data_IF_803172720762
#
_entry.id   IF_803172720762
#
_cell.length_a   1.000
_cell.length_b   1.000
_cell.length_c   1.000
_cell.angle_alpha   90.00
_cell.angle_beta   90.00
_cell.angle_gamma   90.00
#
_symmetry.space_group_name_H-M   'P 1'
#
loop_
_entity.id
_entity.type
_entity.pdbx_description
1 polymer ?
#
# COMPACT_ATOMS: atom_id res chain seq x y z
N UNK A 1 10.77 0.48 -23.09
CA UNK A 1 10.58 -0.53 -22.31
C UNK A 1 9.21 -1.22 -23.07
N UNK A 2 9.39 -3.10 -23.24
CA UNK A 2 8.02 -3.13 -23.87
C UNK A 2 6.78 -3.32 -22.85
N UNK A 3 6.11 -3.21 -23.22
CA UNK A 3 4.50 -3.22 -21.76
C UNK A 3 4.89 -4.94 -21.34
N UNK A 4 4.97 -5.74 -21.84
CA UNK A 4 4.96 -6.85 -21.49
C UNK A 4 5.66 -6.92 -20.36
N UNK A 5 6.95 -6.28 -20.04
CA UNK A 5 7.52 -6.47 -18.74
C UNK A 5 7.05 -5.35 -17.89
N UNK A 6 5.99 -4.59 -17.67
CA UNK A 6 5.22 -4.07 -16.67
C UNK A 6 4.02 -5.02 -16.22
N UNK A 7 3.26 -5.61 -17.18
CA UNK A 7 2.47 -6.80 -17.71
C UNK A 7 2.69 -8.18 -15.78
N UNK A 8 4.13 -8.54 -16.50
CA UNK A 8 4.94 -9.14 -15.37
C UNK A 8 5.06 -9.21 -14.38
N UNK A 9 5.94 -7.85 -14.63
CA UNK A 9 6.00 -7.21 -12.95
C UNK A 9 4.85 -7.09 -11.90
N UNK A 10 3.64 -6.65 -12.36
CA UNK A 10 1.98 -6.64 -12.19
C UNK A 10 1.59 -7.93 -11.42
N UNK A 11 1.86 -8.98 -12.62
CA UNK A 11 1.49 -10.47 -12.57
C UNK A 11 2.40 -10.83 -11.41
N UNK A 12 3.78 -10.59 -11.18
CA UNK A 12 4.80 -11.01 -10.14
C UNK A 12 3.95 -10.70 -8.90
N UNK A 13 4.19 -9.24 -8.57
CA UNK A 13 3.44 -8.70 -7.58
C UNK A 13 1.95 -9.35 -6.96
N UNK A 14 0.96 -9.55 -8.13
CA UNK A 14 -0.23 -9.69 -7.44
C UNK A 14 0.02 -11.45 -7.18
N UNK A 15 0.56 -12.10 -7.91
CA UNK A 15 0.99 -13.72 -7.33
C UNK A 15 1.70 -13.93 -5.81
N UNK A 16 2.39 -12.59 -5.51
CA UNK A 16 3.20 -12.62 -4.16
C UNK A 16 2.08 -12.29 -3.04
N UNK A 17 1.00 -11.09 -3.26
CA UNK A 17 -0.29 -10.69 -2.26
C UNK A 17 -1.49 -11.68 -2.72
N UNK A 18 -1.40 -12.63 -3.60
CA UNK A 18 -2.61 -13.47 -3.79
C UNK A 18 -3.77 -12.84 -3.72
N UNK A 19 -3.80 -11.58 -4.37
CA UNK A 19 -4.74 -11.17 -5.11
C UNK A 19 -4.93 -10.02 -6.55
N UNK A 20 -5.84 -10.23 -7.48
CA UNK A 20 -5.51 -8.85 -8.35
C UNK A 20 -5.70 -7.39 -7.93
N UNK A 21 -4.94 -6.83 -8.53
CA UNK A 21 -4.67 -5.47 -8.11
C UNK A 21 -5.47 -4.89 -8.72
N UNK A 22 -6.14 -3.69 -8.53
CA UNK A 22 -7.50 -2.78 -9.18
C UNK A 22 -6.12 -2.07 -10.19
N UNK A 23 -6.63 -1.68 -11.40
CA UNK A 23 -6.07 -1.18 -12.33
C UNK A 23 -5.46 0.42 -11.74
N UNK A 24 -6.37 1.25 -11.56
CA UNK A 24 -6.80 2.29 -10.62
C UNK A 24 -5.21 2.40 -9.56
N UNK A 25 -4.99 1.43 -8.91
CA UNK A 25 -3.85 1.22 -8.27
C UNK A 25 -2.75 0.75 -8.35
N UNK A 26 -2.38 0.33 -9.78
CA UNK A 26 -1.43 -0.10 -10.87
C UNK A 26 -0.90 1.18 -11.32
N UNK A 27 -1.91 2.04 -12.06
CA UNK A 27 -1.87 2.97 -12.50
C UNK A 27 -1.01 4.45 -11.76
N UNK A 28 -1.60 4.35 -10.85
CA UNK A 28 -0.93 5.58 -9.75
C UNK A 28 0.33 4.77 -9.07
N UNK A 29 0.36 3.53 -8.72
CA UNK A 29 1.90 2.79 -8.32
C UNK A 29 3.09 3.36 -10.06
N UNK A 30 2.41 2.82 -10.55
CA UNK A 30 3.24 3.01 -11.54
C UNK A 30 3.69 4.23 -11.90
N UNK A 31 3.12 5.24 -11.87
CA UNK A 31 3.37 6.68 -11.94
C UNK A 31 4.16 6.85 -10.96
N UNK A 32 4.24 6.20 -9.90
CA UNK A 32 5.02 6.67 -8.36
C UNK A 32 6.48 5.73 -8.81
N UNK A 33 6.50 4.58 -9.15
CA UNK A 33 7.87 4.10 -9.31
C UNK A 33 8.64 5.06 -10.16
N UNK A 34 8.18 5.11 -11.75
CA UNK A 34 8.59 6.14 -12.57
C UNK A 34 8.81 7.43 -12.58
N UNK A 35 8.19 8.19 -11.27
CA UNK A 35 8.83 9.53 -10.98
C UNK A 35 10.20 8.61 -9.87
N UNK A 36 9.84 8.08 -9.34
CA UNK A 36 10.96 7.64 -8.37
C UNK A 36 12.78 7.43 -9.23
N UNK A 37 12.46 6.56 -10.03
CA UNK A 37 13.13 6.26 -11.19
C UNK A 37 14.18 7.38 -12.05
N UNK A 38 13.38 8.31 -12.14
CA UNK A 38 13.70 9.75 -12.77
C UNK A 38 14.64 10.71 -11.48
N UNK A 39 13.94 10.45 -10.31
CA UNK A 39 14.52 11.13 -9.17
C UNK A 39 16.34 10.79 -8.84
N UNK A 40 16.19 9.09 -8.97
CA UNK A 40 17.37 8.67 -9.00
C UNK A 40 18.51 8.25 -9.76
N UNK A 41 18.07 8.87 -11.06
CA UNK A 41 18.51 8.83 -12.31
C UNK A 41 18.69 7.40 -13.29
N UNK A 42 17.89 6.36 -12.67
CA UNK A 42 17.82 5.05 -12.62
C UNK A 42 17.47 4.99 -14.20
N UNK A 43 17.90 4.12 -15.22
CA UNK A 43 17.47 3.49 -16.37
C UNK A 43 16.42 3.08 -16.46
N UNK A 44 15.39 2.89 -17.23
CA UNK A 44 14.41 2.84 -17.29
C UNK A 44 14.02 1.34 -17.77
N UNK A 45 15.23 0.82 -17.47
CA UNK A 45 15.29 -0.64 -17.80
C UNK A 45 14.65 -1.55 -16.61
N UNK A 46 15.16 -0.68 -14.86
CA UNK A 46 15.10 -0.45 -14.03
C UNK A 46 13.55 -0.66 -13.26
N UNK A 47 12.51 -0.05 -14.19
CA UNK A 47 11.43 0.45 -13.88
C UNK A 47 10.88 -0.86 -13.41
N UNK A 48 10.39 -2.10 -13.78
CA UNK A 48 9.80 -3.01 -13.99
C UNK A 48 10.07 -3.81 -12.57
N UNK A 49 11.38 -3.92 -11.81
CA UNK A 49 11.21 -4.27 -10.63
C UNK A 49 11.52 -3.28 -9.38
N UNK A 50 11.33 -1.59 -9.80
CA UNK A 50 10.66 -1.03 -8.93
C UNK A 50 9.77 -0.94 -8.78
N UNK A 51 8.74 -1.11 -9.65
CA UNK A 51 7.26 -1.25 -9.91
C UNK A 51 6.56 -2.33 -9.31
N UNK A 52 7.27 -3.64 -9.41
CA UNK A 52 6.81 -4.88 -8.79
C UNK A 52 7.28 -4.68 -7.24
N UNK A 53 8.30 -4.03 -6.80
CA UNK A 53 8.57 -3.77 -5.31
C UNK A 53 7.53 -2.68 -4.57
N UNK A 54 6.86 -1.66 -5.42
CA UNK A 54 6.48 -0.60 -5.36
C UNK A 54 4.47 -1.02 -4.86
N UNK A 55 4.47 -1.81 -5.84
CA UNK A 55 3.14 -2.63 -5.52
C UNK A 55 3.26 -3.25 -4.13
N UNK A 56 3.68 -4.40 -4.04
CA UNK A 56 3.66 -5.19 -3.08
C UNK A 56 3.77 -3.94 -1.01
N UNK A 57 4.72 -2.66 -1.55
CA UNK A 57 5.18 -2.22 -0.42
C UNK A 57 3.95 -1.60 0.02
N UNK A 58 2.90 -0.79 -1.79
CA UNK A 58 1.50 -0.17 -0.80
C UNK A 58 0.88 -1.01 -0.22
N UNK A 59 0.05 -2.35 -0.52
CA UNK A 59 -0.65 -3.06 0.13
C UNK A 59 0.16 -3.25 1.35
N UNK A 60 1.53 -3.45 1.63
CA UNK A 60 2.10 -4.02 2.85
C UNK A 60 1.90 -2.47 3.96
N UNK A 61 1.82 -1.36 3.32
CA UNK A 61 1.49 -0.14 4.13
C UNK A 61 0.35 0.26 4.30
N UNK A 62 -0.83 -0.50 3.69
CA UNK A 62 -2.22 -0.24 3.72
C UNK A 62 -2.65 -1.05 4.64
N UNK A 63 -1.96 -2.34 4.64
CA UNK A 63 -2.30 -3.22 6.04
C UNK A 63 -1.78 -2.89 7.18
N UNK A 64 -0.58 -1.96 7.35
CA UNK A 64 -0.04 -1.72 8.64
C UNK A 64 -1.20 -0.74 9.19
N UNK A 65 -1.41 0.66 8.12
CA UNK A 65 -2.53 1.95 8.35
C UNK A 65 -3.64 1.48 8.67
N UNK A 66 -4.04 0.24 8.28
CA UNK A 66 -5.57 -0.55 8.34
C UNK A 66 -5.79 -0.61 10.40
N UNK A 67 -4.17 -1.59 10.12
CA UNK A 67 -3.85 -1.94 11.72
C UNK A 67 -3.78 -0.92 13.10
N UNK A 68 -3.60 -0.20 12.70
CA UNK A 68 -3.45 1.02 13.35
C UNK A 68 -4.39 2.20 13.57
N UNK A 69 -5.37 1.95 12.81
CA UNK A 69 -6.93 2.94 12.16
C UNK A 69 -7.64 1.94 13.72
N UNK A 70 -7.50 0.42 13.44
CA UNK A 70 -8.71 -0.29 14.32
C UNK A 70 -8.35 -0.10 15.97
N UNK A 71 -6.66 0.13 15.69
CA UNK A 71 -6.29 0.15 17.30
C UNK A 71 -6.77 1.62 17.81
N UNK A 72 -6.15 2.39 17.21
CA UNK A 72 -6.77 4.13 17.42
C UNK A 72 -8.59 3.82 17.86
N UNK A 73 -9.36 3.66 17.03
CA UNK A 73 -10.90 3.01 17.72
C UNK A 73 -10.57 2.39 18.56
N UNK A 74 -10.27 1.62 18.28
CA UNK A 74 -10.12 0.83 20.16
C UNK A 74 -10.15 1.49 21.15
N UNK A 75 -8.68 1.98 21.47
CA UNK A 75 -8.32 3.36 22.27
C UNK A 75 -9.60 4.42 22.70
N UNK A 76 -10.27 4.89 21.70
CA UNK A 76 -10.85 5.71 21.38
C UNK A 76 -12.14 5.63 22.18
N UNK A 77 -12.57 3.88 22.23
CA UNK A 77 -13.74 3.71 22.43
C UNK A 77 -13.65 3.05 24.35
N UNK A 78 -12.23 2.42 24.18
CA UNK A 78 -12.23 2.26 26.13
C UNK A 78 -12.39 3.52 26.59
N UNK A 79 -11.45 4.38 26.40
CA UNK A 79 -11.74 6.10 26.60
C UNK A 79 -12.91 6.22 27.02
N UNK A 80 -13.93 6.55 25.77
CA UNK A 80 -15.13 6.76 26.18
C UNK A 80 -15.87 6.20 27.33
N UNK A 81 -16.10 4.65 27.08
CA UNK A 81 -16.39 3.63 28.24
C UNK A 81 -15.74 3.71 29.45
N UNK A 82 -14.63 4.42 29.87
CA UNK A 82 -14.38 4.87 30.99
C UNK A 82 -14.58 5.87 31.85
N UNK A 83 -15.32 6.91 30.98
CA UNK A 83 -15.43 8.18 31.03
C UNK A 83 -16.93 8.69 31.79
N UNK A 84 -17.46 7.22 31.67
CA UNK A 84 -18.96 7.04 32.15
C UNK A 84 -19.13 7.73 33.20
N UNK A 85 -19.59 8.83 34.03
CA UNK A 85 -19.20 8.80 35.67
C UNK A 85 -20.39 8.01 36.10
N UNK A 86 -19.83 7.18 37.03
CA UNK A 86 -21.33 6.35 38.01
C UNK A 86 -21.57 7.63 38.88
N UNK A 87 -23.17 7.63 38.25
CA UNK A 87 -24.19 8.37 38.42
C UNK A 87 -24.67 7.72 40.26
N UNK A 88 -23.21 8.46 41.22
CA UNK A 88 -23.86 8.59 42.45
C UNK A 88 -24.87 8.82 43.23
N UNK A 89 -26.05 7.74 43.45
CA UNK A 89 -27.19 8.03 43.88
C UNK A 89 -27.06 8.16 45.18
#
# INVERSE_FOLDING_TARGET
MSADKLAEARQAAETSLGFKIPDVVATSVLWYARRKCELAEQPESYLPLLYETELTDYYMRLAINLKGEKQREQRMREARNSAVPGTDI
#
